data_IF_066818903442
#
_entry.id   IF_066818903442
#
_cell.length_a   1.000
_cell.length_b   1.000
_cell.length_c   1.000
_cell.angle_alpha   90.00
_cell.angle_beta   90.00
_cell.angle_gamma   90.00
#
_symmetry.space_group_name_H-M   'P 1'
#
loop_
_entity.id
_entity.type
_entity.pdbx_description
1 polymer ?
#
# COMPACT_ATOMS: atom_id res chain seq x y z
N UNK A 1 25.64 18.52 27.25
CA UNK A 1 25.48 16.91 27.66
C UNK A 1 24.09 16.73 27.26
N UNK A 2 23.07 16.75 27.74
CA UNK A 2 21.55 16.76 27.57
C UNK A 2 21.34 16.49 25.73
N UNK A 3 21.52 17.60 24.61
CA UNK A 3 21.45 17.29 23.34
C UNK A 3 22.46 15.90 23.07
N UNK A 4 23.41 15.77 23.21
CA UNK A 4 24.13 14.44 23.01
C UNK A 4 23.47 12.90 23.89
N UNK A 5 22.75 13.31 24.67
CA UNK A 5 22.18 11.87 25.43
C UNK A 5 20.92 11.80 24.18
N UNK A 6 20.43 12.82 23.91
CA UNK A 6 18.85 12.43 23.07
C UNK A 6 19.50 12.00 21.89
N UNK A 7 20.81 12.35 21.33
CA UNK A 7 21.38 11.75 20.08
C UNK A 7 21.75 10.62 20.26
N UNK A 8 22.47 9.91 21.20
CA UNK A 8 22.69 8.93 21.83
C UNK A 8 21.49 7.90 22.10
N UNK A 9 20.29 8.67 22.79
CA UNK A 9 18.92 7.80 22.29
C UNK A 9 18.58 7.56 21.12
N UNK A 10 18.22 8.16 20.02
CA UNK A 10 18.32 7.89 19.08
C UNK A 10 18.30 7.19 17.97
N UNK A 11 20.10 7.07 18.41
CA UNK A 11 21.00 6.43 17.75
C UNK A 11 20.59 4.39 18.54
N UNK A 12 20.26 4.34 19.66
CA UNK A 12 20.63 2.90 20.22
C UNK A 12 19.41 3.26 20.39
N UNK A 13 18.22 3.64 19.88
CA UNK A 13 16.71 3.31 20.07
C UNK A 13 16.41 2.80 18.45
N UNK A 14 16.60 3.69 17.69
CA UNK A 14 16.48 3.96 16.21
C UNK A 14 16.30 1.67 15.75
N UNK A 15 16.74 0.58 15.87
CA UNK A 15 16.45 -0.31 15.75
C UNK A 15 14.99 -0.92 15.79
N UNK A 16 14.81 -0.26 17.05
CA UNK A 16 13.34 -0.51 17.95
C UNK A 16 12.09 0.52 17.52
N UNK A 17 12.36 1.72 17.30
CA UNK A 17 11.35 3.11 16.74
C UNK A 17 11.44 2.51 15.62
N UNK A 18 12.34 1.94 14.43
CA UNK A 18 11.75 2.66 12.98
C UNK A 18 10.63 0.99 12.60
N UNK A 19 10.80 0.21 13.24
CA UNK A 19 9.79 -1.20 12.90
C UNK A 19 8.32 -0.72 13.72
N UNK A 20 8.98 -0.35 14.98
CA UNK A 20 7.74 -0.06 15.65
C UNK A 20 6.50 1.25 14.98
N UNK A 21 6.95 1.93 14.19
CA UNK A 21 6.17 3.16 13.85
C UNK A 21 6.18 2.96 12.42
N UNK A 22 6.34 2.03 11.66
CA UNK A 22 5.83 1.28 10.41
C UNK A 22 4.92 0.59 10.66
N UNK A 23 5.01 -0.48 11.49
CA UNK A 23 3.55 -1.42 11.94
C UNK A 23 2.86 -0.12 12.35
N UNK A 24 2.94 0.60 13.19
CA UNK A 24 1.98 1.52 13.59
C UNK A 24 0.93 2.09 12.01
N UNK A 25 1.66 2.31 10.86
CA UNK A 25 1.05 2.64 9.83
C UNK A 25 0.61 1.27 9.13
N UNK A 26 1.21 0.26 9.00
CA UNK A 26 0.63 -0.73 8.69
C UNK A 26 -0.46 -1.54 9.57
N UNK A 27 -0.81 -0.98 10.69
CA UNK A 27 -1.64 -1.47 11.55
C UNK A 27 -2.80 -0.74 11.11
N UNK A 28 -2.59 0.71 11.12
CA UNK A 28 -3.88 1.48 11.12
C UNK A 28 -4.36 1.51 9.78
N UNK A 29 -3.81 1.00 8.48
CA UNK A 29 -4.28 0.86 7.33
C UNK A 29 -4.48 -0.25 7.24
N UNK A 30 -4.19 -1.74 7.76
CA UNK A 30 -5.28 -2.83 7.74
C UNK A 30 -6.69 -2.57 8.83
N UNK A 31 -6.17 -2.27 9.94
CA UNK A 31 -7.69 -1.86 10.72
C UNK A 31 -8.34 -0.68 9.93
N UNK A 32 -8.24 0.19 9.35
CA UNK A 32 -9.06 0.83 8.03
C UNK A 32 -9.85 -0.29 6.68
N UNK A 33 -8.83 -0.89 6.79
CA UNK A 33 -9.21 -2.04 5.02
C UNK A 33 -9.73 -2.71 5.86
N UNK A 34 -10.19 -3.27 7.00
CA UNK A 34 -11.05 -3.93 8.02
C UNK A 34 -10.51 -5.42 7.49
N UNK A 35 -9.14 -5.60 7.55
CA UNK A 35 -8.87 -6.75 7.00
C UNK A 35 -7.02 -6.90 7.77
N UNK A 36 -6.82 -7.82 8.92
CA UNK A 36 -5.66 -7.92 9.88
C UNK A 36 -4.82 -8.78 8.90
N UNK A 37 -3.09 -7.89 8.98
CA UNK A 37 -2.20 -8.95 8.59
C UNK A 37 -2.07 -9.07 7.09
N UNK A 38 -2.06 -7.87 6.41
CA UNK A 38 -1.84 -7.85 4.88
C UNK A 38 -0.35 -7.52 4.79
N UNK A 39 0.26 -8.89 4.00
CA UNK A 39 1.56 -8.65 4.16
C UNK A 39 2.10 -9.13 2.53
N UNK A 40 2.20 -8.73 1.60
CA UNK A 40 2.77 -8.70 -0.01
C UNK A 40 2.59 -10.51 -0.14
N UNK A 41 3.13 -11.08 0.29
CA UNK A 41 2.65 -12.74 0.14
C UNK A 41 0.98 -13.34 0.62
N UNK A 42 0.40 -12.12 1.04
CA UNK A 42 -0.68 -12.39 1.14
C UNK A 42 -1.70 -12.43 0.38
N UNK A 43 -1.80 -10.86 -0.45
CA UNK A 43 -1.96 -10.29 -1.70
C UNK A 43 -2.01 -10.97 -2.96
N UNK A 44 -0.56 -11.63 -2.96
CA UNK A 44 -0.25 -12.14 -3.87
C UNK A 44 -0.98 -13.73 -3.68
N UNK A 45 -1.23 -14.61 -2.74
CA UNK A 45 -1.87 -15.19 -2.79
C UNK A 45 -3.89 -14.94 -2.55
N UNK A 46 -4.22 -14.29 -2.05
CA UNK A 46 -5.77 -13.78 -2.51
C UNK A 46 -5.44 -13.86 -4.01
N UNK A 47 -4.86 -13.40 -4.69
CA UNK A 47 -5.26 -13.39 -6.17
C UNK A 47 -5.25 -14.74 -6.74
N UNK A 48 -3.81 -15.24 -6.50
CA UNK A 48 -3.69 -17.11 -6.69
C UNK A 48 -4.90 -17.84 -6.56
N UNK A 49 -5.66 -17.52 -5.05
CA UNK A 49 -6.70 -18.39 -4.83
C UNK A 49 -7.85 -18.18 -5.41
N UNK A 50 -8.17 -16.82 -6.27
CA UNK A 50 -9.02 -16.59 -6.95
C UNK A 50 -8.76 -17.41 -8.08
N UNK A 51 -7.75 -17.42 -9.03
CA UNK A 51 -7.38 -18.12 -10.09
C UNK A 51 -7.34 -18.90 -10.17
N UNK A 52 -7.57 -20.17 -8.75
CA UNK A 52 -7.65 -21.44 -8.70
C UNK A 52 -9.34 -21.83 -8.83
N UNK A 53 -9.85 -21.51 -7.70
CA UNK A 53 -11.71 -20.96 -8.40
C UNK A 53 -12.05 -21.01 -9.88
N UNK A 54 -11.23 -19.76 -10.21
CA UNK A 54 -11.52 -20.00 -11.60
C UNK A 54 -11.44 -21.35 -12.54
N UNK A 55 -10.14 -22.09 -12.46
CA UNK A 55 -9.60 -23.13 -12.74
C UNK A 55 -10.84 -24.34 -12.07
N UNK A 56 -11.20 -24.43 -11.24
CA UNK A 56 -11.91 -25.36 -10.54
C UNK A 56 -13.58 -25.35 -11.57
N UNK A 57 -13.93 -23.99 -11.97
CA UNK A 57 -15.10 -23.85 -12.39
C UNK A 57 -14.85 -24.27 -14.08
N UNK A 58 -13.99 -24.11 -14.86
CA UNK A 58 -13.25 -24.29 -15.69
C UNK A 58 -13.26 -26.17 -16.12
N UNK A 59 -12.92 -27.10 -14.93
CA UNK A 59 -12.99 -28.88 -14.48
C UNK A 59 -14.05 -29.13 -15.02
N UNK A 60 -15.09 -28.16 -14.38
CA UNK A 60 -16.66 -28.91 -14.15
C UNK A 60 -17.56 -28.73 -15.41
N UNK A 61 -17.26 -27.24 -16.19
CA UNK A 61 -18.30 -27.06 -17.24
C UNK A 61 -17.36 -26.99 -18.61
N UNK A 62 -16.61 -26.13 -18.68
CA UNK A 62 -15.68 -25.46 -19.63
C UNK A 62 -14.37 -25.87 -20.75
N UNK A 63 -13.85 -26.96 -20.25
CA UNK A 63 -12.95 -27.86 -21.27
C UNK A 63 -13.36 -28.40 -22.78
N UNK A 64 -14.77 -28.21 -22.76
CA UNK A 64 -15.71 -29.27 -23.71
C UNK A 64 -16.03 -28.23 -24.66
N UNK A 65 -15.69 -26.34 -24.24
CA UNK A 65 -16.06 -25.32 -25.63
C UNK A 65 -14.95 -24.59 -25.45
N UNK A 66 -14.65 -24.65 -27.02
CA UNK A 66 -13.69 -23.93 -27.69
C UNK A 66 -13.14 -22.79 -27.57
N UNK A 67 -14.22 -21.79 -26.68
CA UNK A 67 -14.47 -20.70 -26.96
C UNK A 67 -14.39 -20.29 -25.56
N UNK A 68 -14.59 -20.45 -24.65
CA UNK A 68 -15.34 -20.15 -22.68
C UNK A 68 -13.56 -20.85 -22.36
N UNK A 69 -13.06 -21.95 -22.35
CA UNK A 69 -11.95 -22.23 -22.55
C UNK A 69 -10.90 -21.61 -21.97
N UNK A 70 -10.35 -21.13 -23.24
CA UNK A 70 -8.61 -20.30 -23.39
C UNK A 70 -9.26 -18.73 -22.97
N UNK A 71 -10.67 -17.86 -23.05
CA UNK A 71 -10.95 -16.78 -22.20
C UNK A 71 -10.56 -16.99 -20.37
N UNK A 72 -10.93 -18.36 -19.87
CA UNK A 72 -10.84 -18.49 -18.46
C UNK A 72 -9.51 -18.83 -17.85
N UNK A 73 -8.33 -19.40 -18.92
CA UNK A 73 -7.24 -19.05 -18.63
C UNK A 73 -5.97 -18.09 -19.11
N UNK A 74 -6.73 -17.04 -19.91
CA UNK A 74 -6.18 -15.97 -19.91
C UNK A 74 -6.36 -15.20 -19.07
N UNK A 75 -7.91 -15.08 -18.22
CA UNK A 75 -8.31 -14.32 -16.98
C UNK A 75 -7.44 -14.64 -15.21
N UNK A 76 -7.15 -16.17 -15.50
CA UNK A 76 -6.27 -16.53 -14.17
C UNK A 76 -4.88 -15.71 -14.95
N UNK A 77 -4.11 -15.66 -15.69
CA UNK A 77 -3.11 -15.59 -15.87
C UNK A 77 -2.97 -13.70 -15.56
N UNK A 78 -4.35 -13.57 -16.03
CA UNK A 78 -3.88 -12.01 -16.23
C UNK A 78 -4.26 -11.39 -14.41
N UNK A 79 -4.80 -11.80 -13.69
CA UNK A 79 -4.75 -11.69 -12.82
C UNK A 79 -4.23 -12.36 -11.44
N UNK A 80 -3.34 -13.04 -11.88
CA UNK A 80 -1.72 -13.72 -11.04
C UNK A 80 -0.90 -12.53 -12.08
N UNK A 81 -0.63 -11.67 -12.81
CA UNK A 81 0.04 -10.66 -13.35
C UNK A 81 -0.30 -9.63 -12.23
N UNK A 82 -1.38 -9.22 -12.25
CA UNK A 82 -2.27 -8.03 -11.58
C UNK A 82 -1.69 -7.88 -10.15
N UNK A 83 -2.41 -9.45 -9.64
CA UNK A 83 -1.75 -9.57 -7.74
C UNK A 83 -0.69 -9.29 -7.43
N UNK A 84 0.44 -10.19 -8.80
CA UNK A 84 1.76 -9.51 -8.45
C UNK A 84 2.40 -8.40 -8.32
N UNK A 85 1.61 -7.74 -9.19
CA UNK A 85 2.36 -6.07 -9.36
C UNK A 85 1.58 -5.50 -8.16
N UNK A 86 0.13 -5.74 -7.55
CA UNK A 86 -0.06 -5.32 -6.57
C UNK A 86 0.81 -5.59 -4.97
N UNK A 87 1.70 -6.67 -5.01
CA UNK A 87 2.58 -7.17 -3.86
C UNK A 87 3.56 -6.79 -4.10
N UNK A 88 4.28 -6.39 -5.40
CA UNK A 88 5.56 -6.09 -5.85
C UNK A 88 5.56 -4.52 -5.36
N UNK A 89 4.15 -3.54 -5.61
CA UNK A 89 4.47 -2.07 -5.54
C UNK A 89 4.20 -1.93 -3.52
N UNK A 90 3.38 -3.01 -3.02
CA UNK A 90 3.25 -3.10 -1.51
C UNK A 90 5.04 -3.24 -1.06
N UNK A 91 5.88 -4.08 -1.45
CA UNK A 91 6.66 -4.44 -0.87
C UNK A 91 7.84 -2.98 -0.88
N UNK A 92 7.30 -2.24 -2.48
CA UNK A 92 8.68 -1.48 -2.77
C UNK A 92 8.28 -0.45 -1.73
N UNK A 93 6.99 0.32 -0.94
CA UNK A 93 6.94 1.22 -0.13
C UNK A 93 7.38 0.78 1.18
N UNK A 94 6.84 -0.84 1.62
CA UNK A 94 7.34 -1.51 2.68
C UNK A 94 8.93 -1.04 2.65
N UNK A 95 9.84 -1.14 1.84
CA UNK A 95 11.32 -1.24 1.73
C UNK A 95 11.80 0.43 1.85
N UNK A 96 11.10 1.30 1.43
CA UNK A 96 11.49 2.81 1.18
C UNK A 96 10.68 3.06 2.26
N UNK A 97 9.46 2.83 3.31
CA UNK A 97 9.40 3.67 4.77
C UNK A 97 10.30 2.91 5.41
N UNK A 98 11.55 1.55 5.49
CA UNK A 98 12.48 1.19 6.15
C UNK A 98 14.05 2.15 5.66
N UNK A 99 14.06 2.54 4.73
CA UNK A 99 15.25 3.54 4.11
C UNK A 99 15.08 4.77 4.17
N UNK A 100 14.19 5.27 4.48
CA UNK A 100 13.65 6.65 4.74
C UNK A 100 14.13 7.25 6.36
N UNK A 101 13.02 6.09 6.78
CA UNK A 101 13.19 6.38 8.83
C UNK A 101 14.86 5.49 9.35
N UNK A 102 14.88 4.62 8.43
CA UNK A 102 16.28 4.01 8.78
C UNK A 102 17.61 5.23 8.46
N UNK A 103 17.83 6.15 7.20
CA UNK A 103 18.76 6.59 7.21
C UNK A 103 18.10 8.07 7.34
N UNK A 104 17.59 8.55 8.17
CA UNK A 104 17.43 9.76 8.47
C UNK A 104 17.25 10.21 10.24
N UNK A 105 17.34 8.66 10.91
CA UNK A 105 17.77 8.70 12.56
C UNK A 105 18.81 9.29 12.55
N UNK A 106 19.71 10.18 11.71
CA UNK A 106 21.08 10.28 11.80
C UNK A 106 20.76 11.79 11.48
N UNK A 107 20.12 12.52 10.45
CA UNK A 107 19.22 13.96 10.34
C UNK A 107 18.39 14.52 11.81
N UNK A 108 17.76 13.63 12.26
CA UNK A 108 16.85 13.74 13.74
C UNK A 108 17.71 14.18 14.93
N UNK A 109 19.01 13.32 15.09
CA UNK A 109 19.82 13.31 15.90
C UNK A 109 20.73 14.58 15.80
N UNK A 110 20.62 15.54 14.30
CA UNK A 110 21.36 16.76 13.82
C UNK A 110 20.19 18.21 14.58
N UNK A 111 18.83 17.69 14.80
CA UNK A 111 18.04 18.44 14.80
C UNK A 111 17.68 19.43 16.25
N UNK A 112 18.85 18.92 17.24
CA UNK A 112 18.88 19.66 18.45
C UNK A 112 19.99 20.99 18.19
N UNK A 113 20.25 21.43 16.97
CA UNK A 113 21.26 22.92 17.12
C UNK A 113 20.35 23.91 15.53
N UNK A 114 20.71 25.09 16.69
CA UNK A 114 19.34 25.75 15.31
C UNK A 114 19.92 25.94 13.63
N UNK A 115 21.18 25.43 13.40
CA UNK A 115 21.83 25.73 12.78
C UNK A 115 21.44 24.66 11.67
N UNK A 116 20.90 23.59 11.63
CA UNK A 116 20.58 22.17 11.40
C UNK A 116 19.06 21.85 11.85
N UNK A 117 18.41 22.93 12.63
CA UNK A 117 16.80 22.05 12.36
C UNK A 117 16.27 22.32 11.79
N UNK A 118 16.52 23.38 10.75
CA UNK A 118 15.55 23.06 9.29
C UNK A 118 15.59 21.68 8.64
N UNK A 119 16.62 21.16 8.49
CA UNK A 119 17.14 19.68 8.34
C UNK A 119 16.06 18.73 8.55
N UNK A 120 16.35 18.61 9.87
CA UNK A 120 15.40 18.01 10.96
C UNK A 120 13.94 17.98 10.60
N UNK A 121 13.53 18.74 10.44
CA UNK A 121 11.70 19.27 10.14
C UNK A 121 11.42 19.07 8.95
N UNK A 122 12.30 19.42 7.78
CA UNK A 122 12.32 18.85 6.24
C UNK A 122 12.20 16.94 6.20
N UNK A 123 12.68 16.56 6.90
CA UNK A 123 13.01 15.20 7.36
C UNK A 123 11.74 14.62 7.76
N UNK A 124 11.31 14.97 8.92
CA UNK A 124 10.00 15.17 9.64
C UNK A 124 8.44 14.91 8.71
N UNK A 125 8.38 16.05 8.09
CA UNK A 125 7.55 15.89 7.59
C UNK A 125 7.86 15.32 6.10
N UNK A 126 8.83 14.72 5.50
CA UNK A 126 8.59 13.51 4.79
C UNK A 126 9.18 12.37 5.02
N UNK A 127 9.37 11.69 6.47
CA UNK A 127 8.76 10.48 6.73
C UNK A 127 7.47 10.73 7.28
N UNK A 128 6.47 11.50 7.41
CA UNK A 128 5.33 11.42 7.81
C UNK A 128 4.31 11.10 6.53
N UNK A 129 4.62 12.36 5.64
CA UNK A 129 4.42 11.34 3.99
C UNK A 129 4.68 10.03 3.61
N UNK A 130 5.92 9.54 3.99
CA UNK A 130 6.34 8.06 3.57
C UNK A 130 5.56 7.17 4.47
N UNK A 131 5.03 7.47 5.88
CA UNK A 131 3.78 6.46 6.67
C UNK A 131 2.28 6.81 6.25
N UNK A 132 2.36 8.21 5.79
CA UNK A 132 0.74 8.25 4.78
C UNK A 132 0.71 7.58 3.69
N UNK A 133 1.27 7.62 2.91
CA UNK A 133 1.66 6.45 1.89
C UNK A 133 1.13 5.07 1.75
N UNK A 134 1.98 4.64 2.49
CA UNK A 134 1.94 3.26 3.47
C UNK A 134 0.61 2.91 4.31
N UNK A 135 -0.02 4.01 4.78
CA UNK A 135 -1.12 3.70 5.67
C UNK A 135 -1.95 3.19 4.35
N UNK A 136 -2.30 4.36 3.82
CA UNK A 136 -3.21 4.78 2.52
C UNK A 136 -2.91 3.13 1.46
N UNK A 137 -2.02 2.90 0.93
CA UNK A 137 -1.84 1.66 0.32
C UNK A 137 -2.14 0.34 1.34
N UNK A 138 -1.87 0.07 2.17
CA UNK A 138 -3.12 -0.69 3.35
C UNK A 138 -4.32 -0.84 2.88
N UNK A 139 -4.62 0.66 3.17
CA UNK A 139 -6.20 0.87 3.13
C UNK A 139 -6.77 0.20 2.09
N UNK A 140 -6.19 0.86 0.78
CA UNK A 140 -6.47 0.46 -0.64
C UNK A 140 -6.52 -1.13 -0.72
N UNK A 141 -5.07 -2.07 -0.04
CA UNK A 141 -5.07 -3.51 -0.48
C UNK A 141 -6.41 -4.21 0.90
N UNK A 142 -7.17 -3.14 1.49
CA UNK A 142 -8.05 -4.16 2.24
C UNK A 142 -9.72 -3.89 1.19
N UNK A 143 -9.66 -2.44 0.86
CA UNK A 143 -10.70 -2.54 -0.12
C UNK A 143 -10.74 -3.88 -1.17
N UNK A 144 -9.58 -3.67 -1.59
CA UNK A 144 -9.27 -4.78 -3.07
C UNK A 144 -9.00 -6.39 -2.72
N UNK A 145 -8.82 -6.81 -1.13
CA UNK A 145 -9.45 -7.84 -0.73
C UNK A 145 -10.72 -8.01 -0.72
N UNK A 146 -11.95 -6.65 -0.03
CA UNK A 146 -13.15 -6.88 0.12
C UNK A 146 -13.72 -7.10 -1.32
N UNK A 147 -13.04 -6.95 -2.31
CA UNK A 147 -13.70 -6.71 -4.15
C UNK A 147 -13.21 -7.70 -4.61
N UNK A 148 -12.40 -7.97 -4.74
CA UNK A 148 -12.14 -9.90 -4.28
C UNK A 148 -13.01 -10.66 -4.27
N UNK A 149 -13.31 -10.77 -2.73
CA UNK A 149 -14.53 -11.81 -2.84
C UNK A 149 -15.78 -11.71 -3.00
N UNK A 150 -16.16 -10.50 -3.56
CA UNK A 150 -16.93 -10.26 -4.53
C UNK A 150 -16.96 -10.71 -5.84
N UNK A 151 -16.38 -10.83 -6.46
CA UNK A 151 -15.46 -11.45 -7.56
C UNK A 151 -15.69 -12.86 -7.39
N UNK A 152 -14.98 -13.69 -6.27
CA UNK A 152 -15.49 -15.00 -6.26
C UNK A 152 -16.93 -15.03 -6.09
N UNK A 153 -17.56 -14.35 -5.60
CA UNK A 153 -19.48 -15.13 -5.22
C UNK A 153 -19.49 -14.92 -7.21
N UNK A 154 -18.83 -13.87 -7.78
CA UNK A 154 -19.56 -13.54 -9.18
C UNK A 154 -19.38 -14.94 -10.29
N UNK A 155 -17.87 -15.61 -10.02
CA UNK A 155 -16.76 -16.24 -10.84
C UNK A 155 -18.64 -17.73 -10.14
N UNK A 156 -19.05 -17.93 -9.10
CA UNK A 156 -19.77 -19.05 -9.22
C UNK A 156 -21.12 -19.04 -10.07
N UNK A 157 -21.32 -18.09 -10.81
CA UNK A 157 -22.49 -17.73 -11.27
C UNK A 157 -22.11 -17.43 -12.76
N UNK A 158 -21.04 -18.06 -13.17
CA UNK A 158 -20.73 -18.28 -14.42
C UNK A 158 -21.10 -18.97 -14.87
N UNK A 159 -21.40 -19.56 -16.21
CA UNK A 159 -22.78 -20.18 -17.00
C UNK A 159 -21.99 -20.26 -18.24
N UNK A 160 -22.28 -21.13 -19.20
CA UNK A 160 -21.57 -21.35 -20.77
C UNK A 160 -22.84 -20.37 -21.36
N UNK A 161 -23.43 -20.01 -21.00
CA UNK A 161 -24.03 -19.18 -21.66
C UNK A 161 -24.34 -17.45 -21.71
N UNK A 162 -23.64 -16.92 -20.65
CA UNK A 162 -23.10 -15.50 -19.95
C UNK A 162 -21.53 -15.39 -19.53
N UNK A 163 -20.76 -15.17 -20.60
CA UNK A 163 -19.19 -14.79 -20.11
C UNK A 163 -18.97 -13.59 -19.68
N UNK A 164 -19.81 -12.57 -19.35
CA UNK A 164 -20.14 -11.46 -18.68
C UNK A 164 -19.21 -11.37 -17.42
N UNK A 165 -19.24 -12.12 -16.24
CA UNK A 165 -18.98 -12.16 -15.03
C UNK A 165 -17.70 -12.02 -14.99
N UNK A 166 -17.12 -12.75 -15.97
CA UNK A 166 -15.16 -13.13 -16.55
C UNK A 166 -14.89 -12.00 -17.24
N UNK A 167 -15.57 -10.75 -17.59
CA UNK A 167 -15.11 -9.83 -18.53
C UNK A 167 -15.03 -8.91 -17.09
N UNK A 168 -16.29 -9.10 -16.99
CA UNK A 168 -16.41 -7.97 -14.90
C UNK A 168 -14.63 -8.45 -14.04
N UNK A 169 -14.64 -9.31 -13.77
CA UNK A 169 -13.50 -9.34 -13.08
C UNK A 169 -12.22 -9.20 -13.60
N UNK A 170 -11.96 -9.52 -14.94
CA UNK A 170 -10.68 -9.19 -15.87
C UNK A 170 -10.13 -7.66 -15.50
N UNK A 171 -11.45 -6.77 -15.96
CA UNK A 171 -11.56 -5.13 -16.12
C UNK A 171 -11.44 -5.14 -14.70
N UNK A 172 -11.75 -5.38 -13.55
CA UNK A 172 -11.90 -4.90 -12.20
C UNK A 172 -10.32 -5.21 -12.02
N UNK A 173 -9.88 -6.31 -12.11
CA UNK A 173 -8.46 -6.67 -11.86
C UNK A 173 -7.65 -5.63 -12.38
N UNK A 174 -7.25 -5.26 -13.92
CA UNK A 174 -6.89 -4.56 -14.90
C UNK A 174 -7.17 -2.70 -14.13
N UNK A 175 -7.88 -2.41 -13.71
CA UNK A 175 -8.46 -1.44 -13.01
C UNK A 175 -7.84 -0.98 -11.51
N UNK A 176 -8.09 -1.83 -10.79
CA UNK A 176 -7.33 -1.86 -9.75
C UNK A 176 -5.42 -2.07 -9.39
N UNK A 177 -5.17 -2.62 -10.38
CA UNK A 177 -3.76 -3.11 -10.42
C UNK A 177 -3.02 -1.03 -10.32
N UNK A 178 -3.26 -0.45 -11.04
CA UNK A 178 -2.73 1.21 -11.12
C UNK A 178 -3.39 1.93 -10.20
N UNK A 179 -4.61 1.72 -9.53
CA UNK A 179 -4.95 2.10 -8.32
C UNK A 179 -4.66 2.12 -7.10
N UNK A 180 -3.96 1.11 -6.80
CA UNK A 180 -2.88 0.48 -5.75
C UNK A 180 -1.05 1.26 -6.05
N UNK A 181 -1.05 1.95 -7.05
CA UNK A 181 -0.49 2.42 -7.27
C UNK A 181 -0.28 3.91 -7.09
N UNK A 182 -1.22 4.25 -7.60
CA UNK A 182 -1.63 6.37 -7.55
C UNK A 182 -1.78 6.37 -6.77
N UNK A 183 -2.97 5.74 -5.85
CA UNK A 183 -3.31 6.37 -4.86
C UNK A 183 -2.75 6.75 -3.35
N UNK A 184 -2.29 6.03 -3.33
CA UNK A 184 -0.72 6.26 -2.19
C UNK A 184 -0.10 7.10 -2.40
N UNK A 185 0.31 7.04 -3.67
CA UNK A 185 1.14 8.41 -4.22
C UNK A 185 0.13 9.57 -4.41
N UNK A 186 -0.73 9.74 -3.95
CA UNK A 186 -1.97 10.79 -4.45
C UNK A 186 -1.88 11.40 -2.81
N UNK A 187 -2.12 10.55 -2.39
CA UNK A 187 -1.80 10.68 -0.75
C UNK A 187 -0.71 11.42 -0.01
N UNK A 188 0.34 10.32 -0.23
CA UNK A 188 1.44 11.62 0.10
C UNK A 188 2.22 12.91 -0.19
N UNK A 189 1.35 12.97 -1.52
CA UNK A 189 1.85 14.49 -2.07
C UNK A 189 0.81 15.30 -1.88
N UNK A 190 -0.44 15.35 -1.00
CA UNK A 190 -1.39 15.92 -0.65
C UNK A 190 -0.66 16.79 0.72
N UNK A 191 -0.09 16.39 1.32
CA UNK A 191 0.35 16.31 2.99
C UNK A 191 1.85 17.16 2.47
N UNK A 192 2.17 17.62 0.96
CA UNK A 192 3.00 18.58 0.83
C UNK A 192 2.88 19.71 -0.01
N UNK A 193 1.37 19.42 -0.08
CA UNK A 193 1.00 20.75 -1.15
C UNK A 193 0.56 22.14 -0.54
N UNK A 194 0.24 21.81 1.18
CA UNK A 194 0.40 23.47 1.93
C UNK A 194 1.73 24.18 1.84
N UNK A 195 1.26 24.91 1.29
CA UNK A 195 2.11 26.34 1.92
C UNK A 195 2.08 26.33 3.35
N UNK A 196 3.58 26.56 4.17
CA UNK A 196 4.35 27.17 5.11
C UNK A 196 3.03 26.49 6.62
N UNK A 197 3.17 25.62 7.28
CA UNK A 197 3.49 25.37 8.87
C UNK A 197 4.07 26.44 9.33
N UNK A 198 4.21 28.14 9.44
CA UNK A 198 5.03 28.88 9.85
C UNK A 198 4.84 29.59 10.81
N UNK A 199 4.75 28.93 12.16
CA UNK A 199 4.60 29.30 13.45
C UNK A 199 4.83 31.48 12.28
N UNK A 200 5.50 31.75 12.06
CA UNK A 200 5.72 33.22 11.83
C UNK A 200 4.60 33.75 10.91
N UNK A 201 3.76 33.01 10.57
CA UNK A 201 2.25 34.00 9.83
C UNK A 201 1.62 34.02 11.24
N UNK A 202 1.87 33.75 12.22
CA UNK A 202 0.74 34.06 13.59
C UNK A 202 1.08 35.53 14.06
N UNK A 203 3.07 35.58 14.03
CA UNK A 203 3.25 36.71 14.62
C UNK A 203 3.82 37.72 13.66
N UNK A 204 2.97 37.78 12.70
CA UNK A 204 3.06 39.13 11.69
C UNK A 204 1.62 39.68 11.39
N UNK A 205 0.80 39.78 12.28
CA UNK A 205 -0.20 41.23 11.89
C UNK A 205 -0.31 42.25 12.81
N UNK A 206 0.69 42.98 12.02
CA UNK A 206 0.59 44.76 12.13
C UNK A 206 1.13 45.27 11.52
N UNK A 207 0.40 46.33 11.20
CA UNK A 207 0.08 47.34 11.29
C UNK A 207 -1.39 47.96 12.02
#
# INVERSE_FOLDING_TARGET
VFVLSILYTVLVFSPIWVPTVIGSFEQAGAAAGGIDGINPSSVFSGGFLLALGLLDGLNNWGLLNPITGPMILFTCLTLILCYAWMAGVLLVYLVESYVVLGGGVVLLGFGGSRFTAGLADGYLVYVFRVGVKLLVAYLVLGIAGSLAAQWASLLNAVALDNPAPLFEVLGGAVVLAPVTTKVPLFASQMLGAGSGFSLRSLFVEGP
#
